data_IF_928598339669
#
_entry.id   IF_928598339669
#
_cell.length_a   1.000
_cell.length_b   1.000
_cell.length_c   1.000
_cell.angle_alpha   90.00
_cell.angle_beta   90.00
_cell.angle_gamma   90.00
#
_symmetry.space_group_name_H-M   'P 1'
#
loop_
_entity.id
_entity.type
_entity.pdbx_description
1 polymer ?
#
# COMPACT_ATOMS: atom_id res chain seq x y z
N UNK A 1 16.40 -20.14 -10.57
CA UNK A 1 15.78 -19.23 -10.60
C UNK A 1 14.79 -18.01 -10.48
N UNK A 2 14.55 -17.33 -9.47
CA UNK A 2 13.65 -16.35 -9.02
C UNK A 2 12.49 -15.71 -10.53
N UNK A 3 11.75 -16.08 -10.41
CA UNK A 3 10.84 -15.37 -11.97
C UNK A 3 11.11 -13.83 -11.36
N UNK A 4 11.36 -12.83 -12.73
CA UNK A 4 10.92 -11.19 -12.20
C UNK A 4 9.72 -11.17 -11.39
N UNK A 5 8.58 -12.03 -12.03
CA UNK A 5 7.37 -11.95 -11.11
C UNK A 5 7.07 -11.92 -9.98
N UNK A 6 8.20 -13.19 -9.23
CA UNK A 6 7.92 -13.08 -7.95
C UNK A 6 8.30 -12.19 -7.52
N UNK A 7 9.97 -11.40 -7.91
CA UNK A 7 9.84 -9.99 -6.81
C UNK A 7 9.21 -9.19 -7.38
N UNK A 8 8.59 -8.63 -8.07
CA UNK A 8 7.46 -7.76 -7.94
C UNK A 8 6.20 -8.24 -6.83
N UNK A 9 5.85 -9.49 -6.65
CA UNK A 9 4.73 -9.76 -5.80
C UNK A 9 5.50 -9.80 -4.14
N UNK A 10 6.69 -10.34 -4.23
CA UNK A 10 7.53 -9.99 -2.47
C UNK A 10 7.42 -8.44 -2.39
N UNK A 11 7.87 -7.75 -3.59
CA UNK A 11 8.06 -6.38 -3.37
C UNK A 11 6.57 -5.67 -2.77
N UNK A 12 5.36 -6.22 -3.74
CA UNK A 12 4.21 -5.72 -3.21
C UNK A 12 3.42 -6.03 -1.84
N UNK A 13 4.15 -7.12 -1.26
CA UNK A 13 3.94 -7.75 -0.11
C UNK A 13 4.52 -7.04 0.84
N UNK A 14 5.81 -6.51 0.81
CA UNK A 14 6.65 -5.75 2.10
C UNK A 14 6.04 -4.65 1.80
N UNK A 15 5.63 -3.96 1.20
CA UNK A 15 4.95 -2.72 0.72
C UNK A 15 3.26 -2.51 1.44
N UNK A 16 2.79 -3.75 1.26
CA UNK A 16 1.57 -4.18 1.68
C UNK A 16 1.75 -4.39 3.37
N UNK A 17 2.69 -4.96 3.18
CA UNK A 17 2.74 -5.12 4.83
C UNK A 17 3.41 -3.80 6.30
N UNK A 18 4.25 -3.48 5.69
CA UNK A 18 4.65 -2.10 6.00
C UNK A 18 3.29 -0.84 5.83
N UNK A 19 2.47 -0.71 4.89
CA UNK A 19 1.76 0.38 5.34
C UNK A 19 0.33 -0.35 6.16
N UNK A 20 -0.07 -1.52 5.83
CA UNK A 20 -1.03 -2.22 6.10
C UNK A 20 -1.15 -2.51 7.15
N UNK A 21 0.14 -2.22 8.45
CA UNK A 21 0.45 -2.78 9.85
C UNK A 21 0.37 -1.83 10.94
N UNK A 22 -0.14 -0.75 9.87
CA UNK A 22 -0.01 1.01 10.98
C UNK A 22 1.65 1.06 10.91
N UNK A 23 2.39 0.69 10.80
CA UNK A 23 3.57 0.95 10.91
C UNK A 23 4.32 2.04 9.65
N UNK A 24 3.49 2.38 8.13
CA UNK A 24 3.75 3.04 7.19
C UNK A 24 2.84 4.24 8.05
N UNK A 25 1.94 4.64 8.59
CA UNK A 25 1.23 5.43 9.58
C UNK A 25 2.37 6.37 10.42
N UNK A 26 2.74 5.50 10.97
CA UNK A 26 3.83 5.97 12.18
C UNK A 26 5.00 6.35 11.78
N UNK A 27 5.60 5.66 10.57
CA UNK A 27 6.69 6.20 9.93
C UNK A 27 6.58 7.46 9.25
N UNK A 28 5.73 7.40 8.11
CA UNK A 28 5.28 8.63 7.19
C UNK A 28 4.43 9.42 8.44
N UNK A 29 3.43 9.36 8.54
CA UNK A 29 2.25 10.76 9.66
C UNK A 29 3.05 11.12 10.68
N UNK A 30 3.01 10.05 11.92
CA UNK A 30 3.80 10.45 13.14
C UNK A 30 5.42 11.44 12.67
N UNK A 31 6.67 11.17 11.85
CA UNK A 31 7.84 11.57 11.81
C UNK A 31 7.42 12.93 10.24
N UNK A 32 6.49 12.41 9.71
CA UNK A 32 6.74 13.80 8.28
C UNK A 32 5.75 14.96 8.42
N UNK A 33 5.37 14.37 9.57
CA UNK A 33 4.14 15.32 9.63
C UNK A 33 2.57 15.18 8.70
N UNK A 34 1.65 15.73 8.77
CA UNK A 34 0.32 15.03 8.31
C UNK A 34 -0.01 14.49 7.18
N UNK A 35 0.02 15.94 6.20
CA UNK A 35 0.10 16.25 4.69
C UNK A 35 0.84 15.29 3.96
N UNK A 36 2.57 15.28 4.55
CA UNK A 36 3.42 14.57 3.96
C UNK A 36 3.72 12.82 4.19
N UNK A 37 3.12 12.63 5.30
CA UNK A 37 3.10 11.31 5.76
C UNK A 37 1.57 10.85 4.85
N UNK A 38 1.00 11.32 4.82
CA UNK A 38 -0.59 10.60 3.95
C UNK A 38 0.05 10.65 2.54
N UNK A 39 0.74 11.35 2.09
CA UNK A 39 1.28 11.67 0.75
C UNK A 39 2.12 10.51 0.41
N UNK A 40 3.10 10.14 1.21
CA UNK A 40 4.18 9.07 0.94
C UNK A 40 3.36 7.76 1.20
N UNK A 41 2.31 7.60 2.59
CA UNK A 41 1.71 6.47 2.48
C UNK A 41 0.80 5.88 1.21
N UNK A 42 0.00 7.13 0.81
CA UNK A 42 -0.13 6.66 -0.40
C UNK A 42 0.12 6.32 -1.65
N UNK A 43 1.51 7.08 -1.81
CA UNK A 43 2.25 6.67 -3.20
C UNK A 43 2.66 5.16 -2.79
N UNK A 44 3.34 5.07 -1.53
CA UNK A 44 3.92 4.00 -1.17
C UNK A 44 2.99 2.46 -1.24
N UNK A 45 1.67 2.89 -1.06
CA UNK A 45 0.82 1.90 -1.37
C UNK A 45 -0.04 1.57 -2.77
N UNK A 46 0.48 2.83 -3.33
CA UNK A 46 0.06 2.62 -5.34
C UNK A 46 0.84 1.86 -5.81
N UNK A 47 2.24 1.99 -4.89
CA UNK A 47 3.56 1.72 -6.22
C UNK A 47 3.19 -0.02 -5.26
N UNK A 48 2.72 -0.30 -4.80
CA UNK A 48 2.54 -1.70 -4.18
C UNK A 48 1.42 -2.12 -4.50
N UNK A 49 0.29 -1.87 -5.70
CA UNK A 49 -0.36 -1.77 -6.19
C UNK A 49 0.25 -2.03 -8.04
N UNK A 50 0.79 -1.12 -7.93
CA UNK A 50 1.47 -1.14 -9.66
C UNK A 50 2.46 -2.42 -9.42
N UNK A 51 3.03 -2.98 -8.78
CA UNK A 51 4.21 -3.92 -8.59
C UNK A 51 3.55 -5.50 -8.72
N UNK A 52 2.29 -5.46 -8.15
CA UNK A 52 0.97 -6.63 -7.73
C UNK A 52 0.47 -6.57 -9.55
N UNK A 53 0.32 -5.35 -9.44
CA UNK A 53 -0.26 -5.32 -11.33
C UNK A 53 0.47 -6.01 -12.25
N UNK A 54 2.11 -5.42 -12.85
CA UNK A 54 3.11 -5.69 -13.16
C UNK A 54 3.15 -7.38 -12.91
N UNK A 55 3.32 -7.71 -12.05
CA UNK A 55 3.50 -8.95 -11.52
C UNK A 55 2.20 -9.77 -11.99
N UNK A 56 1.28 -10.06 -12.24
CA UNK A 56 -0.26 -10.19 -12.52
C UNK A 56 0.09 -10.53 -14.40
N UNK A 57 0.63 -9.21 -15.40
CA UNK A 57 0.71 -9.08 -15.97
C UNK A 57 1.15 -9.77 -16.80
N UNK A 58 2.62 -10.44 -16.12
CA UNK A 58 3.43 -11.32 -16.50
C UNK A 58 2.60 -12.83 -15.98
N UNK A 59 2.29 -13.21 -14.93
CA UNK A 59 1.63 -14.24 -14.41
C UNK A 59 0.15 -14.13 -13.13
N UNK A 60 -0.46 -13.70 -14.25
CA UNK A 60 -1.90 -13.92 -13.23
C UNK A 60 -1.99 -15.18 -12.36
N UNK A 61 -1.91 -14.67 -10.77
CA UNK A 61 -2.17 -15.48 -9.86
C UNK A 61 -3.12 -14.67 -8.90
N UNK A 62 -3.63 -15.99 -8.11
CA UNK A 62 -4.32 -15.46 -7.09
C UNK A 62 -4.07 -14.35 -5.95
N UNK A 63 -2.70 -14.15 -5.46
CA UNK A 63 -1.96 -13.59 -5.18
C UNK A 63 -1.41 -11.94 -5.60
N UNK A 64 -1.59 -12.07 -6.85
CA UNK A 64 -1.08 -10.80 -7.47
C UNK A 64 -2.50 -9.99 -7.08
N UNK A 65 -3.94 -10.84 -7.86
CA UNK A 65 -4.95 -10.00 -7.82
C UNK A 65 -5.36 -9.19 -5.88
N UNK A 66 -5.19 -10.20 -5.01
CA UNK A 66 -5.18 -10.29 -3.73
C UNK A 66 -4.12 -9.07 -3.46
N UNK A 67 -3.09 -8.91 -3.74
CA UNK A 67 -2.51 -8.26 -2.96
C UNK A 67 -2.56 -6.37 -4.11
N UNK A 68 -2.96 -6.45 -5.11
CA UNK A 68 -3.25 -5.54 -5.98
C UNK A 68 -4.57 -4.29 -4.95
N UNK A 69 -5.26 -5.91 -4.83
CA UNK A 69 -6.45 -5.17 -4.00
C UNK A 69 -6.79 -4.37 -2.34
N UNK A 70 -6.12 -5.38 -1.65
CA UNK A 70 -5.33 -4.97 -0.80
C UNK A 70 -4.58 -3.13 -0.70
N UNK A 71 -3.58 -3.50 -1.48
CA UNK A 71 -2.94 -2.39 -1.57
C UNK A 71 -3.90 -1.20 -2.30
N UNK A 72 -5.01 -0.87 -2.93
CA UNK A 72 -5.50 0.04 -2.90
C UNK A 72 -6.54 -0.14 -2.33
N UNK A 73 -6.97 -0.54 -1.29
CA UNK A 73 -8.23 -0.72 0.36
C UNK A 73 -7.06 0.12 0.90
N UNK A 74 -5.94 -0.12 1.33
CA UNK A 74 -5.22 0.30 1.92
C UNK A 74 -4.72 1.90 1.74
N UNK A 75 -4.71 1.96 0.77
CA UNK A 75 -3.84 3.81 0.16
C UNK A 75 -5.20 4.10 0.52
N UNK A 76 -6.66 4.23 0.86
CA UNK A 76 -8.21 4.86 1.33
C UNK A 76 -7.81 4.97 2.85
N UNK A 77 -7.08 3.85 3.91
CA UNK A 77 -7.19 4.27 5.05
C UNK A 77 -7.14 5.49 5.54
N UNK A 78 -5.78 6.35 5.21
CA UNK A 78 -5.87 7.55 5.49
C UNK A 78 -7.22 8.49 5.60
N UNK A 79 -7.52 8.30 4.56
CA UNK A 79 -8.77 9.46 3.84
C UNK A 79 -9.80 9.18 5.05
N UNK A 80 -10.40 7.66 4.92
CA UNK A 80 -11.22 7.52 5.98
C UNK A 80 -11.00 8.04 7.84
N UNK A 81 -9.90 7.80 8.15
CA UNK A 81 -9.59 8.20 9.83
C UNK A 81 -9.61 9.44 9.42
N UNK A 82 -9.43 10.94 8.70
CA UNK A 82 -9.51 12.10 8.76
C UNK A 82 -10.76 12.36 8.44
N UNK A 83 -11.83 11.64 7.61
CA UNK A 83 -12.88 11.57 7.44
C UNK A 83 -13.78 11.82 9.09
N UNK A 84 -13.61 10.71 9.60
CA UNK A 84 -13.83 10.39 11.15
C UNK A 84 -13.48 11.47 11.71
N UNK A 85 -12.31 11.85 11.94
CA UNK A 85 -11.75 12.73 12.58
C UNK A 85 -12.53 14.35 12.71
N UNK A 86 -12.88 14.19 11.35
CA UNK A 86 -13.42 15.81 11.46
C UNK A 86 -15.30 15.31 11.55
N UNK A 87 -15.43 14.35 11.55
CA UNK A 87 -16.93 14.53 12.10
C UNK A 87 -17.60 14.36 13.59
N UNK A 88 -16.39 13.85 14.54
CA UNK A 88 -16.36 13.52 15.73
C UNK A 88 -16.02 15.64 16.16
N UNK A 89 -14.92 16.20 15.44
CA UNK A 89 -14.43 17.30 16.31
C UNK A 89 -15.28 18.40 15.64
#
# INVERSE_FOLDING_TARGET
>A
MIKFSNLYLVASLLLLLVNGSGLGFVLFQVRLGQVFGICLFCITSLLGALFASIASEKQSTFYSHLFFYCNLVVTFIPFYYIGIAKIIS
#
